data_IF_309543533198
#
_entry.id   IF_309543533198
#
_cell.length_a   1.000
_cell.length_b   1.000
_cell.length_c   1.000
_cell.angle_alpha   90.00
_cell.angle_beta   90.00
_cell.angle_gamma   90.00
#
_symmetry.space_group_name_H-M   'P 1'
#
loop_
_entity.id
_entity.type
_entity.pdbx_description
1 polymer ?
#
# COMPACT_ATOMS: atom_id res chain seq x y z
N UNK A 1 -31.87 18.59 63.23
CA UNK A 1 -32.53 17.72 62.19
C UNK A 1 -32.92 18.83 61.37
N UNK A 2 -31.44 18.59 60.32
CA UNK A 2 -31.24 19.75 59.10
C UNK A 2 -31.18 18.82 58.13
N UNK A 3 -32.48 18.78 57.01
CA UNK A 3 -32.17 18.05 56.04
C UNK A 3 -31.38 19.12 54.86
N UNK A 4 -30.43 18.02 54.40
CA UNK A 4 -29.65 18.76 53.27
C UNK A 4 -30.56 18.34 52.01
N UNK A 5 -31.24 19.46 50.92
CA UNK A 5 -31.14 18.92 50.07
C UNK A 5 -30.10 18.60 48.56
N UNK A 6 -30.46 17.25 48.02
CA UNK A 6 -29.39 16.98 47.21
C UNK A 6 -29.81 17.84 45.50
N UNK A 7 -29.60 18.66 45.17
CA UNK A 7 -29.77 18.94 43.45
C UNK A 7 -29.15 17.98 43.05
N UNK A 8 -29.46 17.48 41.61
CA UNK A 8 -29.15 16.59 40.52
C UNK A 8 -28.38 17.58 39.79
N UNK A 9 -27.41 17.45 39.49
CA UNK A 9 -26.42 18.29 38.51
C UNK A 9 -26.91 17.73 37.25
N UNK A 10 -27.51 18.00 36.00
CA UNK A 10 -27.74 17.95 34.93
C UNK A 10 -26.45 17.88 34.28
N UNK A 11 -25.64 17.62 33.55
CA UNK A 11 -24.54 17.30 32.43
C UNK A 11 -25.38 17.56 31.41
N UNK A 12 -24.92 18.77 30.87
CA UNK A 12 -25.35 19.20 29.18
C UNK A 12 -24.88 18.02 28.46
N UNK A 13 -25.59 17.29 27.29
CA UNK A 13 -24.83 16.36 26.56
C UNK A 13 -23.23 17.69 25.12
N UNK A 14 -22.33 17.14 25.45
CA UNK A 14 -21.52 17.09 24.50
C UNK A 14 -21.26 16.47 23.07
N UNK A 15 -21.97 15.37 23.13
CA UNK A 15 -21.95 14.70 21.49
C UNK A 15 -22.66 14.74 20.56
N UNK A 16 -23.58 16.22 20.96
CA UNK A 16 -24.50 16.90 19.73
C UNK A 16 -24.21 17.20 18.80
N UNK A 17 -22.79 18.42 19.34
CA UNK A 17 -22.08 19.45 18.51
C UNK A 17 -20.89 18.59 17.79
N UNK A 18 -20.21 17.56 17.86
CA UNK A 18 -19.68 16.74 17.30
C UNK A 18 -20.06 15.95 16.31
N UNK A 19 -21.43 15.05 16.37
CA UNK A 19 -21.97 14.82 15.46
C UNK A 19 -22.44 16.01 14.17
N UNK A 20 -22.62 16.83 14.58
CA UNK A 20 -23.45 17.97 13.26
C UNK A 20 -21.97 18.46 12.49
N UNK A 21 -21.02 18.70 13.19
CA UNK A 21 -19.41 18.85 12.45
C UNK A 21 -19.19 18.03 11.90
N UNK A 22 -19.45 17.02 12.17
CA UNK A 22 -19.00 15.25 11.14
C UNK A 22 -19.50 15.20 9.70
N UNK A 23 -20.86 15.44 10.37
CA UNK A 23 -22.02 15.29 8.94
C UNK A 23 -21.72 16.37 7.75
N UNK A 24 -21.67 17.41 8.60
CA UNK A 24 -21.07 19.14 7.60
C UNK A 24 -19.93 18.96 7.22
N UNK A 25 -18.62 18.60 7.91
CA UNK A 25 -17.18 17.76 6.61
C UNK A 25 -17.23 16.74 6.03
N UNK A 26 -18.27 16.16 5.71
CA UNK A 26 -18.44 14.59 5.02
C UNK A 26 -19.01 15.54 4.08
N UNK A 27 -19.92 16.25 4.35
CA UNK A 27 -20.97 16.70 2.73
C UNK A 27 -20.35 17.89 2.13
N UNK A 28 -18.75 18.80 2.72
CA UNK A 28 -17.88 19.13 2.07
C UNK A 28 -16.73 18.22 1.48
N UNK A 29 -16.63 17.33 2.12
CA UNK A 29 -15.28 16.27 1.73
C UNK A 29 -16.10 15.80 0.27
N UNK A 30 -16.85 15.14 0.12
CA UNK A 30 -18.02 14.86 -0.42
C UNK A 30 -18.36 15.44 -1.86
N UNK A 31 -18.65 17.17 -1.86
CA UNK A 31 -18.83 17.69 -3.23
C UNK A 31 -17.06 18.36 -3.51
N UNK A 32 -16.10 18.13 -2.57
CA UNK A 32 -14.90 18.36 -3.37
C UNK A 32 -14.78 17.36 -3.92
N UNK A 33 -14.67 16.01 -3.76
CA UNK A 33 -14.38 15.05 -4.59
C UNK A 33 -15.09 14.88 -5.92
N UNK A 34 -16.63 15.67 -5.79
CA UNK A 34 -17.26 15.11 -6.95
C UNK A 34 -16.60 16.22 -8.22
N UNK A 35 -16.46 16.90 -7.41
CA UNK A 35 -16.21 18.70 -7.98
C UNK A 35 -14.45 18.20 -9.05
N UNK A 36 -13.60 17.48 -7.88
CA UNK A 36 -12.34 17.42 -8.63
C UNK A 36 -12.89 15.61 -9.54
N UNK A 37 -13.44 14.74 -9.31
CA UNK A 37 -13.80 13.60 -9.91
C UNK A 37 -14.24 14.13 -11.45
N UNK A 38 -15.52 15.34 -11.51
CA UNK A 38 -15.75 16.18 -12.73
C UNK A 38 -15.10 16.78 -13.51
N UNK A 39 -13.80 17.46 -13.17
CA UNK A 39 -12.92 18.30 -13.83
C UNK A 39 -12.31 17.37 -14.92
N UNK A 40 -12.04 17.77 -16.26
CA UNK A 40 -11.09 17.36 -17.07
C UNK A 40 -9.84 17.70 -16.55
N UNK A 41 -9.30 18.63 -16.29
CA UNK A 41 -7.91 19.28 -16.02
C UNK A 41 -7.77 19.14 -14.12
N UNK A 42 -6.59 19.15 -13.56
CA UNK A 42 -6.04 19.07 -12.28
C UNK A 42 -6.56 20.67 -11.93
N UNK A 43 -7.52 20.40 -10.71
CA UNK A 43 -8.10 21.81 -10.06
C UNK A 43 -7.24 22.53 -9.52
N UNK A 44 -6.80 23.97 -9.71
CA UNK A 44 -5.76 24.39 -8.49
C UNK A 44 -6.78 24.25 -6.73
N UNK A 45 -5.79 24.15 -5.96
CA UNK A 45 -6.16 24.57 -4.43
C UNK A 45 -7.33 25.47 -3.81
N UNK A 46 -6.74 27.06 -4.89
CA UNK A 46 -7.67 28.33 -3.97
C UNK A 46 -8.94 27.61 -4.96
N UNK A 47 -9.24 26.71 -6.22
CA UNK A 47 -10.76 27.12 -6.69
C UNK A 47 -11.41 26.08 -5.88
N UNK A 48 -10.99 24.85 -5.49
CA UNK A 48 -11.47 23.73 -4.49
C UNK A 48 -12.00 24.65 -3.32
N UNK A 49 -10.91 25.33 -2.53
CA UNK A 49 -10.91 25.61 -1.60
C UNK A 49 -12.20 26.94 -1.30
N UNK A 50 -12.25 27.68 -2.59
CA UNK A 50 -13.59 28.45 -3.27
C UNK A 50 -14.60 27.98 -3.40
N UNK A 51 -14.81 26.89 -3.87
CA UNK A 51 -16.06 26.38 -4.20
C UNK A 51 -16.90 25.52 -2.97
N UNK A 52 -15.69 25.53 -2.20
CA UNK A 52 -16.19 25.02 -0.41
C UNK A 52 -15.82 25.91 0.30
N UNK A 53 -16.51 27.32 -0.10
CA UNK A 53 -16.61 28.27 1.11
C UNK A 53 -15.63 28.34 2.54
N UNK A 54 -13.98 27.73 1.57
CA UNK A 54 -12.97 27.76 2.54
C UNK A 54 -11.29 28.36 2.59
N UNK A 55 -10.77 28.79 3.13
CA UNK A 55 -9.45 29.31 2.95
C UNK A 55 -8.88 27.92 2.40
N UNK A 56 -7.79 27.83 1.48
CA UNK A 56 -6.77 26.90 0.69
C UNK A 56 -6.13 26.05 2.03
N UNK A 57 -5.49 27.14 2.94
CA UNK A 57 -5.08 26.27 4.31
C UNK A 57 -5.71 25.67 5.23
N UNK A 58 -7.19 26.05 5.32
CA UNK A 58 -8.11 24.92 6.21
C UNK A 58 -8.52 23.68 5.06
N UNK A 59 -9.03 24.10 3.86
CA UNK A 59 -9.51 23.16 3.02
C UNK A 59 -8.23 21.72 2.99
N UNK A 60 -7.54 22.26 2.88
CA UNK A 60 -6.26 21.17 2.44
C UNK A 60 -5.73 20.61 3.76
N UNK A 61 -5.75 20.89 4.88
CA UNK A 61 -5.55 20.50 6.25
C UNK A 61 -7.24 19.44 7.03
N UNK A 62 -8.39 20.22 6.36
CA UNK A 62 -9.20 19.40 6.25
C UNK A 62 -9.65 18.00 5.35
N UNK A 63 -9.19 18.62 4.21
CA UNK A 63 -9.49 17.24 2.87
C UNK A 63 -8.07 15.93 3.34
N UNK A 64 -7.13 16.63 3.57
CA UNK A 64 -5.74 15.56 4.62
C UNK A 64 -6.51 14.71 5.28
N UNK A 65 -6.93 15.30 6.61
CA UNK A 65 -7.53 14.22 7.70
C UNK A 65 -8.72 13.37 7.31
N UNK A 66 -9.23 13.69 6.27
CA UNK A 66 -10.93 13.26 6.28
C UNK A 66 -9.97 12.27 4.69
N UNK A 67 -9.65 12.48 3.62
CA UNK A 67 -9.81 11.58 2.55
C UNK A 67 -7.72 10.74 2.74
N UNK A 68 -6.88 10.96 3.78
CA UNK A 68 -5.88 10.50 4.15
C UNK A 68 -4.79 11.23 3.36
N UNK A 69 -4.67 12.14 2.43
CA UNK A 69 -4.04 12.91 1.56
C UNK A 69 -4.36 13.70 1.05
N UNK A 70 -3.29 14.74 0.42
CA UNK A 70 -3.69 16.30 -0.01
C UNK A 70 -4.77 16.22 -1.15
N UNK A 71 -5.41 17.44 -1.38
CA UNK A 71 -6.26 17.54 -2.82
C UNK A 71 -4.89 17.61 -3.75
N UNK A 72 -4.06 17.81 -3.83
CA UNK A 72 -3.29 18.16 -4.92
C UNK A 72 -2.64 16.44 -5.65
N UNK A 73 -2.24 15.43 -4.05
CA UNK A 73 -2.00 14.27 -4.41
C UNK A 73 -3.07 12.93 -5.19
N UNK A 74 -4.38 13.77 -4.43
CA UNK A 74 -5.79 13.05 -4.67
C UNK A 74 -5.56 12.90 -6.38
N UNK A 75 -5.57 14.71 -6.57
CA UNK A 75 -5.71 14.65 -8.10
C UNK A 75 -5.07 13.89 -9.07
N UNK A 76 -3.39 13.61 -8.71
CA UNK A 76 -2.26 13.20 -9.49
C UNK A 76 -2.43 11.24 -9.05
N UNK A 77 -3.35 11.11 -8.10
CA UNK A 77 -3.90 9.74 -8.10
C UNK A 77 -4.96 8.99 -9.12
N UNK A 78 -5.93 10.45 -9.54
CA UNK A 78 -6.73 9.98 -10.69
C UNK A 78 -6.19 9.98 -12.40
N UNK A 79 -5.14 11.30 -12.22
CA UNK A 79 -4.36 11.37 -13.32
C UNK A 79 -3.52 9.69 -13.56
N UNK A 80 -3.25 9.33 -12.60
CA UNK A 80 -2.60 8.29 -12.73
C UNK A 80 -3.21 6.46 -13.36
N UNK A 81 -4.21 6.85 -12.73
CA UNK A 81 -5.37 5.58 -12.97
C UNK A 81 -5.72 6.22 -14.22
N UNK A 82 -6.38 7.04 -14.81
CA UNK A 82 -6.19 7.58 -16.23
C UNK A 82 -5.55 7.28 -16.98
N UNK A 83 -4.18 7.40 -17.02
CA UNK A 83 -2.83 7.40 -17.74
C UNK A 83 -2.93 5.52 -18.00
N UNK A 84 -2.82 4.71 -16.60
CA UNK A 84 -2.83 3.37 -17.13
C UNK A 84 -3.80 3.02 -17.76
N UNK A 85 -5.02 3.56 -17.93
CA UNK A 85 -6.36 3.01 -18.82
C UNK A 85 -5.83 3.76 -20.46
N UNK A 86 -5.08 4.76 -20.48
CA UNK A 86 -4.89 5.18 -21.92
C UNK A 86 -3.38 4.22 -22.20
N UNK A 87 -2.54 4.47 -21.09
CA UNK A 87 -1.71 2.78 -21.34
C UNK A 87 -2.15 1.89 -22.39
N UNK A 88 -2.86 1.27 -20.95
CA UNK A 88 -3.39 -0.32 -21.28
C UNK A 88 -4.28 -0.21 -22.66
N UNK A 89 -4.74 1.03 -23.59
CA UNK A 89 -5.49 1.20 -24.55
C UNK A 89 -4.58 1.41 -25.59
N UNK A 90 -3.14 1.08 -25.96
CA UNK A 90 -1.93 1.25 -26.93
C UNK A 90 -1.49 2.75 -26.89
N UNK A 91 -2.22 3.73 -26.02
CA UNK A 91 -1.52 5.16 -26.55
C UNK A 91 -0.28 5.02 -26.04
N UNK A 92 0.70 6.15 -26.45
CA UNK A 92 2.46 6.07 -26.15
C UNK A 92 2.63 6.67 -25.25
N UNK A 93 3.39 6.58 -24.33
CA UNK A 93 3.79 7.66 -23.26
C UNK A 93 3.82 9.18 -23.28
N UNK A 94 4.22 9.53 -24.43
CA UNK A 94 3.97 10.66 -25.19
C UNK A 94 2.37 11.05 -25.47
N UNK A 95 1.92 10.57 -26.15
CA UNK A 95 0.47 11.22 -26.29
C UNK A 95 -0.52 11.06 -24.79
N UNK A 96 -0.11 9.41 -23.93
CA UNK A 96 -0.38 9.83 -22.74
C UNK A 96 -0.09 10.60 -22.00
N UNK A 97 0.80 11.47 -22.01
CA UNK A 97 1.35 12.58 -21.38
C UNK A 97 0.18 13.93 -21.80
N UNK A 98 0.83 13.89 -23.02
CA UNK A 98 -0.30 15.28 -23.71
C UNK A 98 -1.55 15.08 -23.52
N UNK A 99 -2.42 14.08 -23.20
CA UNK A 99 -3.86 13.79 -22.92
C UNK A 99 -4.09 13.94 -21.54
N UNK A 100 -3.38 13.80 -20.44
CA UNK A 100 -3.57 14.08 -19.55
C UNK A 100 -2.70 15.87 -18.70
N UNK A 101 -2.55 16.34 -19.96
CA UNK A 101 -2.04 18.42 -19.62
C UNK A 101 -0.79 17.74 -18.67
N UNK A 102 -0.01 17.14 -19.27
CA UNK A 102 1.39 16.60 -18.63
C UNK A 102 2.65 18.00 -19.53
N UNK A 103 3.46 18.55 -19.34
CA UNK A 103 4.47 19.15 -20.02
C UNK A 103 5.53 18.50 -20.53
N UNK A 104 5.34 16.91 -20.42
CA UNK A 104 6.29 15.64 -21.54
C UNK A 104 6.02 14.25 -20.62
N UNK A 105 6.21 13.63 -21.20
CA UNK A 105 6.86 12.67 -20.72
C UNK A 105 7.73 11.92 -19.47
N UNK A 106 8.54 12.70 -18.97
CA UNK A 106 8.90 12.94 -17.95
C UNK A 106 8.38 13.20 -16.64
N UNK A 107 6.99 14.12 -16.54
CA UNK A 107 6.47 14.18 -15.75
C UNK A 107 5.49 13.19 -15.24
N UNK A 108 5.37 12.14 -16.31
CA UNK A 108 4.42 11.00 -16.18
C UNK A 108 5.00 10.28 -15.49
N UNK A 109 5.96 9.49 -16.01
CA UNK A 109 7.55 8.95 -15.52
C UNK A 109 8.16 9.10 -13.89
N UNK A 110 7.71 10.41 -13.90
CA UNK A 110 8.07 10.29 -12.28
C UNK A 110 6.65 9.91 -11.48
N UNK A 111 5.62 10.26 -11.90
CA UNK A 111 4.33 10.13 -11.25
C UNK A 111 4.23 8.18 -11.43
N UNK A 112 4.52 7.49 -12.34
CA UNK A 112 4.65 6.17 -12.27
C UNK A 112 5.62 5.93 -11.58
N UNK A 113 6.63 6.13 -11.42
CA UNK A 113 7.67 5.83 -10.53
C UNK A 113 7.64 6.33 -8.97
N UNK A 114 6.98 7.00 -8.60
CA UNK A 114 6.19 7.50 -7.42
C UNK A 114 5.63 6.49 -6.96
N UNK A 115 4.24 6.15 -7.59
CA UNK A 115 2.86 5.40 -7.68
C UNK A 115 3.12 3.97 -7.35
N UNK A 116 3.71 4.08 -8.78
CA UNK A 116 3.75 2.20 -8.86
C UNK A 116 5.06 1.85 -9.07
N UNK A 117 6.41 2.27 -8.63
CA UNK A 117 7.46 2.07 -8.68
C UNK A 117 8.15 1.43 -9.74
N UNK A 118 7.37 1.30 -11.03
CA UNK A 118 8.24 1.39 -12.21
C UNK A 118 7.64 2.16 -13.41
N UNK A 119 8.54 2.04 -14.27
CA UNK A 119 8.23 3.39 -15.33
C UNK A 119 6.59 2.83 -16.12
N UNK A 120 6.02 4.08 -16.70
CA UNK A 120 4.89 4.03 -17.73
C UNK A 120 4.65 2.67 -18.87
N UNK A 121 5.63 3.13 -19.23
CA UNK A 121 6.73 2.39 -20.57
C UNK A 121 6.69 0.86 -19.89
N UNK A 122 7.06 0.92 -19.16
CA UNK A 122 7.34 -1.01 -18.20
C UNK A 122 5.81 -1.39 -17.64
N UNK A 123 4.82 -0.55 -17.04
CA UNK A 123 3.25 -1.05 -17.24
C UNK A 123 2.57 -0.93 -18.30
N UNK A 124 3.00 0.05 -19.58
CA UNK A 124 2.30 -0.42 -20.49
C UNK A 124 2.85 -1.84 -21.49
N UNK A 125 3.81 -2.04 -21.06
CA UNK A 125 4.41 -3.35 -21.68
C UNK A 125 4.19 -4.34 -20.63
N UNK A 126 3.53 -4.44 -19.40
CA UNK A 126 3.28 -5.27 -18.77
C UNK A 126 3.96 -6.42 -18.16
N UNK A 127 5.28 -5.37 -18.31
CA UNK A 127 6.59 -6.55 -18.08
C UNK A 127 7.50 -6.64 -19.33
N UNK A 128 6.76 -6.62 -20.56
CA UNK A 128 8.34 -6.93 -21.42
C UNK A 128 9.11 -5.93 -21.98
N UNK A 129 9.94 -6.88 -21.71
CA UNK A 129 11.37 -6.31 -22.25
C UNK A 129 12.12 -6.21 -20.64
N UNK A 130 11.54 -6.43 -19.52
CA UNK A 130 12.10 -6.32 -18.26
C UNK A 130 12.63 -8.42 -18.04
N UNK A 131 13.95 -8.70 -17.83
CA UNK A 131 14.27 -9.90 -17.55
C UNK A 131 14.17 -9.65 -16.12
N UNK A 132 13.49 -11.28 -15.35
CA UNK A 132 13.09 -11.46 -13.93
C UNK A 132 14.13 -12.79 -13.85
N UNK A 133 15.40 -12.71 -12.63
CA UNK A 133 15.82 -13.67 -12.61
C UNK A 133 15.06 -14.57 -11.19
N UNK A 134 15.31 -15.39 -11.14
CA UNK A 134 14.76 -15.96 -10.07
C UNK A 134 15.25 -17.22 -9.50
N UNK A 135 15.09 -17.76 -8.41
CA UNK A 135 15.51 -18.83 -8.02
C UNK A 135 14.64 -19.67 -6.47
N UNK A 136 15.23 -20.80 -6.22
CA UNK A 136 14.30 -21.18 -4.75
C UNK A 136 15.26 -21.39 -3.75
N UNK A 137 14.96 -20.95 -2.87
CA UNK A 137 16.56 -20.82 -1.71
C UNK A 137 15.67 -21.94 0.01
N UNK A 138 16.21 -22.40 0.60
CA UNK A 138 15.83 -22.08 1.53
C UNK A 138 15.87 -21.21 2.75
N UNK A 139 14.80 -21.44 3.42
CA UNK A 139 14.45 -20.23 4.57
C UNK A 139 13.89 -21.01 5.86
N UNK A 140 14.04 -20.14 6.65
CA UNK A 140 13.64 -20.53 8.17
C UNK A 140 12.08 -20.45 8.09
N UNK A 141 11.57 -20.94 6.80
CA UNK A 141 9.94 -20.82 7.03
C UNK A 141 9.82 -21.75 5.75
N UNK A 142 10.55 -22.61 5.06
CA UNK A 142 10.80 -23.45 4.31
C UNK A 142 11.40 -23.05 3.21
N UNK A 143 10.73 -23.77 1.63
CA UNK A 143 11.43 -23.32 0.66
C UNK A 143 10.93 -21.88 0.17
N UNK A 144 11.80 -21.21 0.17
CA UNK A 144 11.31 -19.60 -0.84
C UNK A 144 11.38 -19.15 -2.36
N UNK A 145 10.48 -19.33 -3.00
CA UNK A 145 10.70 -18.05 -4.61
C UNK A 145 11.08 -17.21 -4.43
N UNK A 146 12.02 -16.61 -4.59
CA UNK A 146 12.59 -15.46 -4.99
C UNK A 146 13.10 -15.12 -6.32
N UNK A 147 12.28 -13.95 -6.28
CA UNK A 147 12.24 -13.42 -8.11
C UNK A 147 12.95 -11.68 -8.09
N UNK A 148 13.59 -11.45 -8.79
CA UNK A 148 14.33 -10.10 -9.12
C UNK A 148 14.19 -9.19 -9.83
N UNK A 149 14.70 -8.04 -10.15
CA UNK A 149 15.20 -7.38 -11.19
C UNK A 149 16.43 -6.49 -10.53
N UNK A 150 17.34 -6.17 -11.81
CA UNK A 150 18.30 -5.31 -11.50
C UNK A 150 18.09 -4.26 -10.08
N UNK A 151 16.86 -3.73 -9.80
CA UNK A 151 16.39 -3.02 -9.22
C UNK A 151 16.21 -3.44 -7.55
N UNK A 152 16.28 -4.69 -7.49
CA UNK A 152 15.81 -5.18 -6.31
C UNK A 152 14.73 -6.74 -6.44
N UNK A 153 14.52 -7.11 -4.96
CA UNK A 153 13.21 -8.01 -4.87
C UNK A 153 12.30 -7.81 -5.54
N UNK A 154 11.30 -8.22 -6.56
CA UNK A 154 9.97 -7.81 -6.77
C UNK A 154 9.39 -9.17 -6.55
N UNK A 155 9.72 -10.07 -6.36
CA UNK A 155 8.73 -11.26 -5.79
C UNK A 155 9.61 -12.12 -4.43
N UNK A 156 8.58 -12.53 -3.61
CA UNK A 156 8.93 -13.53 -2.49
C UNK A 156 7.48 -14.38 -2.12
N UNK A 157 8.31 -15.46 -2.18
CA UNK A 157 6.56 -16.62 -2.04
C UNK A 157 6.97 -18.04 -1.40
N UNK A 158 6.26 -18.61 -0.91
CA UNK A 158 6.62 -19.42 0.15
C UNK A 158 5.99 -21.15 -0.58
N UNK A 159 6.38 -22.36 -1.00
CA UNK A 159 5.84 -23.04 -1.31
C UNK A 159 5.07 -24.34 -0.64
N UNK A 160 5.50 -24.14 0.52
CA UNK A 160 5.15 -25.56 1.83
C UNK A 160 3.64 -25.41 1.36
N UNK A 161 2.72 -24.68 1.48
CA UNK A 161 1.54 -25.23 1.72
C UNK A 161 0.39 -25.42 -0.09
N UNK A 162 1.15 -24.41 -0.65
CA UNK A 162 0.17 -24.77 -1.91
C UNK A 162 1.42 -25.38 -3.45
N UNK A 163 2.95 -25.70 -3.16
CA UNK A 163 3.68 -26.16 -3.89
C UNK A 163 4.43 -25.44 -5.26
N UNK A 164 5.59 -25.54 -5.41
CA UNK A 164 6.16 -25.12 -6.11
C UNK A 164 5.76 -24.55 -7.41
N UNK A 165 4.86 -25.05 -8.40
CA UNK A 165 4.23 -25.04 -8.98
C UNK A 165 3.27 -23.78 -9.23
N UNK A 166 2.54 -23.44 -8.04
CA UNK A 166 1.42 -22.68 -7.50
C UNK A 166 2.26 -21.32 -7.31
N UNK A 167 3.42 -21.77 -6.45
CA UNK A 167 3.89 -20.48 -5.98
C UNK A 167 4.54 -19.51 -7.10
N UNK A 168 4.97 -20.46 -8.11
CA UNK A 168 5.82 -19.93 -9.63
C UNK A 168 4.64 -19.29 -10.03
N UNK A 169 3.62 -19.60 -10.52
CA UNK A 169 2.47 -19.24 -11.79
C UNK A 169 2.08 -17.88 -10.70
N UNK A 170 1.83 -17.40 -9.23
CA UNK A 170 1.39 -16.73 -8.64
C UNK A 170 2.35 -15.54 -9.13
N UNK A 171 3.23 -15.41 -9.04
CA UNK A 171 4.48 -14.47 -8.95
C UNK A 171 4.30 -14.27 -10.54
N UNK A 172 4.70 -15.10 -11.45
CA UNK A 172 4.81 -15.03 -12.93
C UNK A 172 3.67 -14.27 -13.23
N UNK A 173 1.88 -14.76 -13.03
CA UNK A 173 0.96 -13.63 -13.22
C UNK A 173 0.90 -12.65 -13.16
N UNK A 174 1.82 -11.72 -11.95
CA UNK A 174 1.93 -10.44 -11.94
C UNK A 174 2.88 -9.47 -13.13
N UNK A 175 3.66 -10.55 -13.80
CA UNK A 175 4.45 -10.19 -15.03
C UNK A 175 4.26 -10.28 -16.49
N UNK A 176 3.04 -10.52 -16.50
CA UNK A 176 2.92 -11.29 -18.27
C UNK A 176 3.49 -10.97 -19.38
N UNK A 177 4.19 -9.73 -19.35
CA UNK A 177 4.90 -9.76 -20.24
C UNK A 177 6.83 -10.02 -20.07
N UNK A 178 7.04 -10.38 -19.10
CA UNK A 178 8.77 -10.48 -18.76
C UNK A 178 8.96 -11.86 -19.30
N UNK A 179 10.42 -11.94 -19.02
CA UNK A 179 10.93 -12.91 -19.32
C UNK A 179 11.42 -13.55 -17.75
N UNK A 180 11.33 -14.71 -17.55
CA UNK A 180 11.71 -15.78 -16.56
C UNK A 180 12.93 -16.02 -16.87
N UNK A 181 14.47 -15.58 -16.06
CA UNK A 181 15.24 -16.51 -15.89
C UNK A 181 15.76 -17.42 -14.97
N UNK A 182 15.94 -18.41 -14.95
CA UNK A 182 16.49 -19.19 -13.63
C UNK A 182 18.04 -18.76 -13.47
N UNK A 183 18.20 -17.79 -12.35
CA UNK A 183 19.33 -17.50 -11.90
C UNK A 183 19.51 -17.22 -10.87
N UNK A 184 19.91 -18.04 -9.79
CA UNK A 184 19.67 -17.93 -8.27
C UNK A 184 21.36 -17.15 -7.44
N UNK A 185 22.11 -17.49 -8.78
CA UNK A 185 23.36 -16.57 -8.39
C UNK A 185 23.69 -14.83 -8.10
N UNK A 186 22.58 -14.71 -8.70
CA UNK A 186 22.56 -13.02 -8.33
C UNK A 186 21.37 -12.45 -8.12
N UNK A 187 21.04 -13.15 -7.12
CA UNK A 187 19.83 -13.41 -6.24
C UNK A 187 20.35 -13.82 -4.82
N UNK A 188 21.27 -14.12 -4.72
CA UNK A 188 22.18 -15.09 -3.28
C UNK A 188 22.15 -14.18 -2.17
N UNK A 189 22.92 -12.93 -2.39
CA UNK A 189 23.33 -11.75 -1.40
C UNK A 189 22.27 -11.17 -0.71
N UNK A 190 21.10 -10.96 -1.92
CA UNK A 190 19.68 -10.54 -0.88
C UNK A 190 18.93 -11.44 -0.45
N UNK A 191 18.89 -12.56 -0.76
CA UNK A 191 18.17 -13.52 0.41
C UNK A 191 18.98 -13.83 1.41
N UNK A 192 20.28 -13.68 1.29
CA UNK A 192 21.19 -13.96 2.51
C UNK A 192 20.97 -12.43 3.69
N UNK A 193 20.73 -11.12 3.28
CA UNK A 193 20.41 -10.67 3.74
C UNK A 193 18.65 -10.56 3.85
N UNK A 194 17.92 -10.63 3.15
CA UNK A 194 16.37 -10.98 3.30
C UNK A 194 15.97 -11.67 4.68
N UNK A 195 17.07 -12.86 4.76
CA UNK A 195 16.43 -13.26 5.98
C UNK A 195 17.62 -13.36 7.12
N UNK A 196 18.51 -12.25 7.02
CA UNK A 196 19.25 -12.38 8.45
C UNK A 196 20.15 -13.30 8.50
N UNK A 197 20.52 -13.98 7.18
CA UNK A 197 21.56 -15.02 7.43
C UNK A 197 22.94 -14.36 7.34
N UNK A 198 23.59 -13.20 7.25
CA UNK A 198 24.31 -12.31 6.89
C UNK A 198 24.14 -11.16 7.38
N UNK A 199 25.06 -10.40 7.95
CA UNK A 199 25.21 -8.73 8.18
C UNK A 199 24.74 -8.56 9.73
N UNK A 200 25.00 -7.18 10.50
CA UNK A 200 24.96 -6.76 11.18
C UNK A 200 23.30 -6.86 11.97
N UNK A 201 22.14 -6.96 10.78
CA UNK A 201 20.57 -6.63 10.65
C UNK A 201 20.62 -5.36 10.11
N UNK A 202 21.63 -4.37 10.15
CA UNK A 202 21.06 -2.87 9.53
C UNK A 202 20.75 -2.94 7.87
N UNK A 203 21.50 -3.85 7.01
CA UNK A 203 21.35 -4.08 6.17
C UNK A 203 20.10 -4.20 5.39
N UNK A 204 19.31 -4.03 4.36
CA UNK A 204 18.26 -3.80 4.13
C UNK A 204 18.34 -4.20 2.50
N UNK A 205 17.68 -6.05 1.88
CA UNK A 205 17.81 -6.18 1.11
C UNK A 205 16.67 -5.19 -0.04
N UNK A 206 17.23 -4.84 -1.23
CA UNK A 206 16.23 -3.68 -2.18
C UNK A 206 15.00 -4.89 -2.77
N UNK A 207 14.20 -3.50 -2.42
CA UNK A 207 13.21 -4.08 -3.05
C UNK A 207 12.29 -3.36 -4.28
N UNK A 208 11.79 -4.09 -5.48
CA UNK A 208 11.37 -3.71 -6.63
C UNK A 208 10.06 -3.82 -6.32
N UNK A 209 9.08 -3.02 -5.68
CA UNK A 209 7.86 -3.05 -5.66
C UNK A 209 6.94 -2.48 -6.63
N UNK A 210 5.43 -2.90 -7.19
CA UNK A 210 4.73 -2.70 -7.79
C UNK A 210 3.25 -3.22 -7.28
N UNK A 211 2.83 -1.98 -7.17
CA UNK A 211 1.15 -2.45 -6.64
C UNK A 211 0.45 -0.51 -6.93
N UNK A 212 -1.12 -0.57 -6.52
CA UNK A 212 -2.23 0.33 -7.00
C UNK A 212 -1.56 1.40 -5.85
N UNK A 213 -1.32 2.43 -5.74
CA UNK A 213 -1.04 3.78 -4.68
C UNK A 213 -2.00 3.25 -3.55
N UNK A 214 -3.37 2.30 -3.48
CA UNK A 214 -3.85 2.15 -2.07
C UNK A 214 -3.10 1.15 -1.42
N UNK A 215 -2.36 -0.03 -2.35
CA UNK A 215 -1.80 -0.63 -2.14
C UNK A 215 -0.52 -0.96 -1.44
N UNK A 216 0.63 0.17 -2.38
CA UNK A 216 1.42 0.86 -1.52
C UNK A 216 1.62 1.46 -0.14
N UNK A 217 0.48 2.24 0.19
CA UNK A 217 0.35 2.99 1.13
C UNK A 217 0.31 1.88 2.35
N UNK A 218 -0.91 0.64 2.25
CA UNK A 218 -0.53 -0.37 3.10
C UNK A 218 0.26 -1.15 3.48
N UNK A 219 1.30 -0.96 2.22
CA UNK A 219 2.61 -1.96 2.73
C UNK A 219 3.58 -1.34 2.87
N UNK A 220 3.69 0.26 2.92
CA UNK A 220 4.68 1.59 4.11
C UNK A 220 3.95 1.30 5.02
N UNK A 221 2.55 1.29 5.35
CA UNK A 221 2.27 1.19 6.81
C UNK A 221 2.20 -0.58 7.31
N UNK A 222 2.39 -1.55 6.82
CA UNK A 222 3.09 -2.87 6.98
C UNK A 222 4.66 -2.94 7.59
N UNK A 223 5.56 -2.15 6.33
CA UNK A 223 7.37 -1.94 6.50
C UNK A 223 7.38 -0.89 8.09
N UNK A 224 6.31 -0.46 8.26
CA UNK A 224 6.72 0.02 9.72
C UNK A 224 6.19 -0.27 11.06
N UNK A 225 5.65 -1.19 10.84
CA UNK A 225 5.53 -2.21 12.23
C UNK A 225 6.78 -2.78 12.18
N UNK A 226 7.70 -2.54 13.67
CA UNK A 226 8.62 -3.32 14.01
C UNK A 226 8.46 -5.04 13.93
N UNK A 227 9.16 -5.68 14.16
CA UNK A 227 9.88 -6.99 14.01
C UNK A 227 9.27 -7.64 15.40
N UNK A 228 8.70 -9.01 15.62
CA UNK A 228 7.83 -9.30 17.11
C UNK A 228 6.69 -8.77 16.95
N UNK A 229 6.27 -7.40 16.80
CA UNK A 229 5.15 -6.61 16.54
C UNK A 229 3.86 -6.65 16.06
N UNK A 230 2.83 -6.79 16.21
CA UNK A 230 1.79 -7.08 15.51
C UNK A 230 0.53 -5.94 14.97
N UNK A 231 -0.12 -6.21 14.76
CA UNK A 231 -1.54 -5.01 14.13
C UNK A 231 -2.56 -5.54 13.69
N UNK A 232 -3.50 -4.94 14.04
CA UNK A 232 -4.78 -5.16 13.32
C UNK A 232 -5.33 -4.51 11.54
N UNK A 233 -5.79 -5.02 10.76
CA UNK A 233 -6.42 -4.53 9.50
C UNK A 233 -7.15 -3.40 9.87
N UNK A 234 -7.78 -2.94 10.90
CA UNK A 234 -8.33 -1.93 11.25
C UNK A 234 -7.99 -0.84 11.65
N UNK A 235 -6.54 -0.91 12.60
CA UNK A 235 -5.07 -0.27 12.80
C UNK A 235 -4.58 -0.15 11.30
N UNK A 236 -4.10 -0.96 10.87
CA UNK A 236 -3.78 -0.23 9.34
C UNK A 236 -4.49 1.00 8.37
N UNK A 237 -5.83 0.52 8.46
CA UNK A 237 -6.77 1.43 7.87
C UNK A 237 -6.72 2.95 8.49
N UNK A 238 -6.61 2.92 10.12
CA UNK A 238 -6.87 4.07 10.68
C UNK A 238 -5.40 4.96 10.32
N UNK A 239 -4.23 4.13 10.10
CA UNK A 239 -2.86 4.82 9.84
C UNK A 239 -2.92 5.21 9.06
N UNK A 240 -3.25 4.84 8.46
CA UNK A 240 -3.38 5.52 5.92
C UNK A 240 -4.41 6.45 5.92
N UNK A 241 -5.10 6.79 6.87
CA UNK A 241 -6.19 7.34 6.57
C UNK A 241 -7.57 7.13 6.12
N UNK A 242 -7.62 6.22 6.29
CA UNK A 242 -9.05 5.16 5.60
C UNK A 242 -9.86 4.07 6.57
N UNK A 243 -9.86 4.63 7.66
CA UNK A 243 -10.77 3.69 8.62
C UNK A 243 -11.72 2.72 8.41
N UNK A 244 -12.17 3.00 7.42
CA UNK A 244 -13.95 2.19 6.80
C UNK A 244 -13.17 1.58 5.55
N UNK A 245 -12.01 1.45 5.19
CA UNK A 245 -11.34 0.63 4.39
C UNK A 245 -10.92 -0.62 4.95
N UNK A 246 -11.45 -0.79 6.12
CA UNK A 246 -10.44 -2.55 6.41
C UNK A 246 -10.66 -4.11 5.72
N UNK A 247 -11.65 -3.82 5.05
CA UNK A 247 -11.62 -5.10 3.94
C UNK A 247 -10.90 -4.94 2.56
N UNK A 248 -10.86 -3.73 2.06
CA UNK A 248 -9.55 -3.00 0.76
C UNK A 248 -8.05 -3.08 1.74
N UNK A 249 -7.57 -2.84 2.85
CA UNK A 249 -6.62 -3.21 3.43
C UNK A 249 -6.94 -4.76 3.57
N UNK A 250 -7.21 -5.61 3.69
CA UNK A 250 -7.35 -6.95 3.59
C UNK A 250 -6.99 -7.21 2.67
N UNK A 251 -7.44 -6.99 1.48
CA UNK A 251 -7.18 -7.61 -0.05
C UNK A 251 -5.46 -6.72 -0.22
N UNK A 252 -5.29 -5.72 -0.18
CA UNK A 252 -3.89 -5.48 0.04
C UNK A 252 -2.70 -5.89 0.53
N UNK A 253 -3.26 -6.33 1.68
CA UNK A 253 -2.36 -7.31 2.60
C UNK A 253 -2.30 -8.84 2.00
N UNK A 254 -3.35 -9.03 1.27
CA UNK A 254 -3.14 -10.44 0.55
C UNK A 254 -2.31 -10.71 -0.14
N UNK A 255 -2.40 -8.99 -1.31
CA UNK A 255 -1.87 -8.91 -2.80
C UNK A 255 -0.59 -8.50 -2.60
N UNK A 256 -0.02 -8.32 -1.09
CA UNK A 256 1.60 -8.53 -1.08
C UNK A 256 2.36 -9.36 -1.93
N UNK A 257 3.37 -9.15 -3.19
CA UNK A 257 3.99 -9.54 -3.89
C UNK A 257 5.48 -10.10 -3.34
N UNK A 258 6.00 -9.33 -2.17
CA UNK A 258 7.30 -9.49 -1.65
C UNK A 258 6.67 -10.08 0.08
N UNK A 259 6.68 -11.32 0.06
CA UNK A 259 6.04 -11.96 1.85
C UNK A 259 7.52 -11.88 2.32
N UNK A 260 7.15 -11.92 3.36
CA UNK A 260 8.68 -11.73 4.81
C UNK A 260 8.70 -10.46 4.66
N UNK A 261 9.40 -9.81 3.99
CA UNK A 261 10.22 -7.98 3.44
C UNK A 261 9.28 -7.31 3.57
N UNK A 262 7.37 -7.47 3.03
CA UNK A 262 6.84 -6.59 3.59
C UNK A 262 5.95 -7.68 4.39
N UNK A 263 5.89 -7.14 5.87
CA UNK A 263 5.55 -8.22 7.20
C UNK A 263 4.35 -8.25 7.10
N UNK A 264 3.38 -8.98 6.05
CA UNK A 264 2.13 -9.07 5.88
C UNK A 264 1.43 -10.25 7.05
N UNK A 265 2.46 -10.96 7.34
CA UNK A 265 2.15 -11.74 8.90
C UNK A 265 1.96 -11.18 9.77
N UNK A 266 2.34 -9.93 9.95
CA UNK A 266 2.12 -9.25 11.65
C UNK A 266 0.55 -8.53 11.29
N UNK A 267 0.00 -8.69 10.16
CA UNK A 267 -1.46 -7.87 10.41
C UNK A 267 -2.51 -9.46 10.54
N UNK A 268 -3.36 -9.15 11.84
CA UNK A 268 -4.10 -9.88 12.36
C UNK A 268 -5.84 -9.20 12.35
N UNK A 269 -6.35 -10.65 12.42
CA UNK A 269 -7.82 -9.54 12.90
C UNK A 269 -8.25 -8.86 14.50
N UNK A 270 -9.31 -7.85 14.27
CA UNK A 270 -9.35 -7.57 15.74
C UNK A 270 -9.56 -7.91 16.92
N UNK A 271 -10.12 -9.20 16.56
CA UNK A 271 -10.60 -10.77 17.67
C UNK A 271 -9.17 -11.47 18.08
N UNK A 272 -7.84 -11.00 17.79
CA UNK A 272 -7.03 -11.55 17.95
C UNK A 272 -6.65 -12.60 17.00
N UNK A 273 -7.41 -13.30 15.95
CA UNK A 273 -7.33 -14.49 15.15
C UNK A 273 -6.27 -14.12 13.93
N UNK A 274 -5.50 -14.98 13.52
CA UNK A 274 -4.79 -15.24 12.52
C UNK A 274 -5.30 -14.13 11.14
N UNK A 275 -6.19 -14.28 10.89
CA UNK A 275 -6.84 -14.09 9.49
C UNK A 275 -6.79 -14.79 8.38
N UNK A 276 -6.31 -14.74 7.13
CA UNK A 276 -6.36 -15.14 6.03
C UNK A 276 -4.87 -14.38 6.57
N UNK A 277 -3.93 -16.02 5.47
CA UNK A 277 -2.18 -15.59 5.16
C UNK A 277 -2.35 -16.50 3.47
N UNK A 278 -1.63 -15.48 2.54
CA UNK A 278 -1.62 -15.65 0.94
C UNK A 278 -1.22 -17.12 0.86
N UNK A 279 0.31 -17.56 1.36
CA UNK A 279 0.89 -18.51 1.30
C UNK A 279 0.90 -19.72 2.61
N UNK A 280 -0.61 -19.94 3.19
CA UNK A 280 -0.98 -20.63 4.35
C UNK A 280 -0.65 -20.34 5.46
N UNK A 281 -1.15 -20.47 6.55
CA UNK A 281 -1.50 -20.07 7.89
C UNK A 281 -0.45 -20.81 8.72
N UNK A 282 0.39 -22.27 8.31
CA UNK A 282 1.12 -22.33 9.20
C UNK A 282 2.19 -21.32 8.67
N UNK A 283 2.50 -21.35 7.42
CA UNK A 283 3.75 -20.42 7.50
C UNK A 283 3.89 -19.13 8.13
N UNK A 284 2.65 -18.39 8.18
CA UNK A 284 2.38 -17.11 9.25
C UNK A 284 3.15 -17.29 10.70
N UNK A 285 2.13 -18.49 11.16
CA UNK A 285 2.34 -18.45 12.49
C UNK A 285 3.83 -19.01 13.13
N UNK A 286 4.61 -19.25 12.02
CA UNK A 286 6.65 -20.01 11.75
C UNK A 286 7.11 -18.11 12.04
N UNK A 287 6.81 -17.51 11.19
CA UNK A 287 7.17 -16.22 11.21
C UNK A 287 6.72 -15.63 12.46
N UNK A 288 5.50 -15.33 12.98
CA UNK A 288 5.52 -14.49 13.94
C UNK A 288 6.13 -15.31 15.10
N UNK A 289 5.91 -16.50 15.26
CA UNK A 289 7.01 -17.48 16.31
C UNK A 289 8.42 -17.29 16.26
N UNK A 290 9.03 -16.90 15.21
CA UNK A 290 10.53 -16.82 14.81
C UNK A 290 10.79 -15.53 14.92
N UNK A 291 10.03 -14.30 14.64
CA UNK A 291 9.84 -13.09 15.40
C UNK A 291 9.82 -12.69 16.73
N UNK A 292 9.30 -13.04 17.11
CA UNK A 292 8.68 -13.38 19.36
C UNK A 292 10.45 -14.07 19.47
N UNK A 293 10.87 -14.88 19.34
CA UNK A 293 11.96 -15.36 19.32
C UNK A 293 13.20 -14.88 19.54
N UNK A 294 13.52 -13.87 18.58
CA UNK A 294 14.30 -13.26 18.68
C UNK A 294 14.00 -11.54 19.16
N UNK A 295 12.88 -10.98 19.93
CA UNK A 295 12.79 -9.91 20.26
C UNK A 295 13.29 -9.99 22.25
N UNK A 296 13.42 -11.04 22.15
CA UNK A 296 12.95 -11.94 23.79
C UNK A 296 14.90 -12.49 23.99
N UNK A 297 15.73 -12.63 22.87
CA UNK A 297 16.77 -13.32 22.81
C UNK A 297 17.98 -11.65 23.05
#
# INVERSE_FOLDING_TARGET
MTHAQHTPQTTAPEDAATADGSAYHYGVMRRAIDLIDAAADPLALDQIAGEMGMSPAHFQRLFSQWVGVSPKRYQQYLMLDHAKSLLRDRFTTLDTAHELGLSGSGRLHDMFLRWEAMSPGDFARKGDGLVISWGWFDSPFGPALVMGTPRGICGLAFSAEMGTEAAMEDLCRRWPGATFREDPAVLRDWVQIAFGLQGDGTDKAPMYLIGAPFQIKVWEALLAIPSGHVTTYSEIAQTIGTPKAVRAVGTAVGRNPISWLIPCHRALRKSGGLGGYHWGLPVKRVMLAFESARVDA
#
